data_IF_189194354622
#
_entry.id   IF_189194354622
#
_cell.length_a   1.000
_cell.length_b   1.000
_cell.length_c   1.000
_cell.angle_alpha   90.00
_cell.angle_beta   90.00
_cell.angle_gamma   90.00
#
_symmetry.space_group_name_H-M   'P 1'
#
loop_
_entity.id
_entity.type
_entity.pdbx_description
1 polymer ?
#
# COMPACT_ATOMS: atom_id res chain seq x y z
N UNK A 1 34.16 -10.86 30.02
CA UNK A 1 32.95 -9.61 30.57
C UNK A 1 33.63 -9.73 31.85
N UNK A 2 33.49 -10.83 32.77
CA UNK A 2 33.31 -11.13 34.11
C UNK A 2 34.71 -10.93 34.82
N UNK A 3 35.73 -11.06 33.84
CA UNK A 3 36.81 -10.10 34.26
C UNK A 3 37.00 -8.82 34.28
N UNK A 4 36.53 -8.01 33.48
CA UNK A 4 36.27 -6.18 33.54
C UNK A 4 35.14 -6.13 34.89
N UNK A 5 34.25 -6.93 34.89
CA UNK A 5 33.54 -6.63 35.89
C UNK A 5 34.31 -6.53 37.27
N UNK A 6 34.91 -7.54 37.61
CA UNK A 6 35.78 -7.61 39.02
C UNK A 6 36.47 -6.79 38.84
N UNK A 7 37.54 -6.19 37.55
CA UNK A 7 38.78 -5.37 37.79
C UNK A 7 37.71 -3.65 37.83
N UNK A 8 36.35 -3.47 37.37
CA UNK A 8 35.70 -2.24 37.75
C UNK A 8 35.48 -2.23 39.00
N UNK A 9 34.89 -3.22 39.71
CA UNK A 9 34.15 -3.29 40.75
C UNK A 9 35.64 -3.25 42.16
N UNK A 10 36.67 -4.03 41.39
CA UNK A 10 37.79 -3.36 42.41
C UNK A 10 38.24 -1.92 42.08
N UNK A 11 37.74 -1.14 41.86
CA UNK A 11 38.27 0.35 41.74
C UNK A 11 39.35 0.61 40.50
N UNK A 12 39.81 -0.50 39.80
CA UNK A 12 40.27 0.14 38.34
C UNK A 12 39.85 1.08 37.40
N UNK A 13 40.52 2.36 37.30
CA UNK A 13 39.79 3.16 36.11
C UNK A 13 39.38 2.16 35.03
N UNK A 14 37.99 2.73 34.84
CA UNK A 14 37.37 2.06 33.43
C UNK A 14 37.98 2.38 32.42
N UNK A 15 38.90 3.39 32.16
CA UNK A 15 39.63 3.68 30.85
C UNK A 15 41.15 2.91 30.47
N UNK A 16 41.73 2.24 31.36
CA UNK A 16 42.40 1.42 31.99
C UNK A 16 42.14 -0.20 31.53
N UNK A 17 40.90 -0.17 32.25
CA UNK A 17 40.14 -1.85 31.87
C UNK A 17 39.92 -2.01 30.33
N UNK A 18 39.12 -0.64 30.31
CA UNK A 18 39.20 -0.59 28.22
C UNK A 18 39.91 -0.75 27.46
N UNK A 19 40.97 -0.04 27.71
CA UNK A 19 42.30 -0.42 26.96
C UNK A 19 42.92 -1.86 27.07
N UNK A 20 43.36 -2.60 28.01
CA UNK A 20 43.49 -4.16 28.55
C UNK A 20 43.33 -4.65 28.10
N UNK A 21 41.64 -4.67 28.01
CA UNK A 21 40.35 -5.80 27.43
C UNK A 21 40.06 -5.57 26.31
N UNK A 22 40.26 -4.37 25.91
CA UNK A 22 39.79 -4.24 24.38
C UNK A 22 38.69 -4.09 24.28
N UNK A 23 37.63 -3.58 25.70
CA UNK A 23 36.27 -3.70 25.64
C UNK A 23 35.79 -1.99 25.70
N UNK A 24 34.84 -1.58 24.81
CA UNK A 24 34.36 -0.19 24.72
C UNK A 24 34.03 0.32 26.09
N UNK A 25 34.32 1.49 26.17
CA UNK A 25 34.14 2.11 27.68
C UNK A 25 32.58 2.16 28.02
N UNK A 26 31.85 2.56 26.53
CA UNK A 26 30.33 2.68 26.72
C UNK A 26 29.70 1.34 26.98
N UNK A 27 30.55 -0.16 26.50
CA UNK A 27 29.97 -1.43 27.36
C UNK A 27 30.23 -1.56 28.82
N UNK A 28 30.88 -1.02 29.16
CA UNK A 28 31.98 -1.12 30.69
C UNK A 28 30.27 -0.27 31.60
N UNK A 29 30.37 0.79 31.12
CA UNK A 29 29.82 1.66 31.74
C UNK A 29 28.32 1.09 31.55
N UNK A 30 27.71 0.53 30.79
CA UNK A 30 26.53 0.10 30.77
C UNK A 30 26.70 -1.27 31.58
N UNK A 31 27.59 -1.88 31.48
CA UNK A 31 27.67 -3.07 32.55
C UNK A 31 27.82 -2.51 34.13
N UNK A 32 28.10 -1.74 34.08
CA UNK A 32 27.98 -1.31 36.15
C UNK A 32 27.03 -0.39 36.47
N UNK A 33 26.12 -0.15 35.72
CA UNK A 33 24.62 0.65 35.47
C UNK A 33 23.61 -0.84 35.66
N UNK A 34 24.34 -2.41 34.88
CA UNK A 34 22.77 -3.56 35.16
C UNK A 34 22.87 -3.58 36.85
N UNK A 35 21.96 -3.75 37.38
CA UNK A 35 21.25 -4.57 38.43
C UNK A 35 22.20 -5.61 38.39
N UNK A 36 21.53 -6.16 39.83
CA UNK A 36 22.35 -7.70 40.46
C UNK A 36 20.77 -8.61 39.20
N UNK A 37 19.64 -8.47 39.38
CA UNK A 37 18.63 -9.23 38.46
C UNK A 37 18.59 -8.59 37.29
N UNK A 38 19.81 -8.01 36.66
CA UNK A 38 19.66 -8.26 35.19
C UNK A 38 20.31 -9.28 34.38
N UNK A 39 19.05 -9.60 33.67
CA UNK A 39 18.90 -10.88 32.18
C UNK A 39 19.41 -10.22 30.89
N UNK A 40 20.08 -10.80 30.33
CA UNK A 40 20.06 -10.87 28.86
C UNK A 40 18.87 -10.88 28.43
N UNK A 41 18.21 -9.66 28.15
CA UNK A 41 16.53 -10.74 27.27
C UNK A 41 16.69 -11.09 25.53
N UNK A 42 18.26 -11.08 25.17
CA UNK A 42 18.59 -11.46 24.09
C UNK A 42 18.74 -12.86 23.87
N UNK A 43 18.73 -13.95 25.03
CA UNK A 43 19.61 -15.11 25.03
C UNK A 43 17.94 -15.37 25.47
N UNK A 44 17.26 -14.73 25.56
CA UNK A 44 15.26 -15.46 26.06
C UNK A 44 15.05 -16.56 24.71
N UNK A 45 14.42 -17.72 25.22
CA UNK A 45 13.88 -18.95 24.68
C UNK A 45 13.01 -17.77 23.22
N UNK A 46 13.36 -17.95 22.19
CA UNK A 46 12.76 -17.76 20.91
C UNK A 46 11.29 -18.53 21.30
N UNK A 47 10.27 -17.49 21.09
CA UNK A 47 8.70 -17.98 20.99
C UNK A 47 8.24 -18.78 19.87
N UNK A 48 7.24 -19.71 20.12
CA UNK A 48 7.03 -21.17 19.05
C UNK A 48 6.38 -20.28 18.14
N UNK A 49 7.17 -20.39 16.86
CA UNK A 49 6.75 -19.44 15.35
C UNK A 49 5.82 -20.45 14.63
N UNK A 50 5.60 -21.56 14.92
CA UNK A 50 4.55 -22.43 14.37
C UNK A 50 2.92 -21.93 14.11
N UNK A 51 2.25 -21.60 14.57
CA UNK A 51 0.87 -20.98 14.73
C UNK A 51 1.19 -19.37 13.59
N UNK A 52 2.26 -18.80 14.05
CA UNK A 52 2.63 -17.82 13.15
C UNK A 52 2.90 -17.73 11.66
N UNK A 53 3.84 -19.00 11.81
CA UNK A 53 3.86 -19.96 9.87
C UNK A 53 2.88 -19.51 9.75
N UNK A 54 2.01 -20.71 10.59
CA UNK A 54 0.97 -21.22 9.27
C UNK A 54 -0.44 -20.48 9.01
N UNK A 55 -0.48 -19.19 9.67
CA UNK A 55 -1.14 -17.74 9.08
C UNK A 55 -0.53 -17.34 8.13
N UNK A 56 1.02 -16.97 8.07
CA UNK A 56 1.66 -16.33 6.99
C UNK A 56 1.44 -17.07 5.80
N UNK A 57 1.55 -18.51 6.06
CA UNK A 57 1.16 -19.47 4.36
C UNK A 57 -0.25 -19.69 4.73
N UNK A 58 -1.05 -19.50 5.20
CA UNK A 58 -2.60 -18.99 4.00
C UNK A 58 -2.77 -17.57 3.80
N UNK A 59 -1.90 -16.20 4.37
CA UNK A 59 -1.78 -15.42 3.56
C UNK A 59 -1.44 -15.11 2.24
N UNK A 60 -0.32 -16.40 1.79
CA UNK A 60 0.80 -16.31 0.92
C UNK A 60 -0.04 -17.53 -0.06
N UNK A 61 -0.38 -18.25 0.41
CA UNK A 61 -1.19 -19.26 -1.03
C UNK A 61 -2.15 -18.39 -1.50
N UNK A 62 -3.38 -17.53 -1.10
CA UNK A 62 -3.98 -16.52 -1.57
C UNK A 62 -3.47 -15.94 -2.06
N UNK A 63 -2.59 -14.61 -1.75
CA UNK A 63 -1.65 -13.82 -2.40
C UNK A 63 -0.23 -13.90 -2.58
N UNK A 64 0.26 -14.80 -3.27
CA UNK A 64 1.88 -15.14 -3.35
C UNK A 64 2.56 -13.69 -3.71
N UNK A 65 1.97 -12.87 -4.09
CA UNK A 65 2.69 -11.61 -4.59
C UNK A 65 3.38 -10.58 -4.07
N UNK A 66 2.36 -11.22 -2.33
CA UNK A 66 2.73 -10.16 -1.25
C UNK A 66 3.83 -10.48 -0.28
N UNK A 67 4.65 -8.76 -0.75
CA UNK A 67 5.81 -9.31 0.54
C UNK A 67 5.63 -9.35 1.99
N UNK A 68 6.24 -8.99 2.82
CA UNK A 68 5.94 -9.16 4.11
C UNK A 68 5.43 -8.59 5.12
N UNK A 69 5.77 -6.97 4.24
CA UNK A 69 4.83 -5.93 5.21
C UNK A 69 3.58 -6.01 4.59
N UNK A 70 3.11 -6.38 3.41
CA UNK A 70 1.61 -6.71 3.29
C UNK A 70 0.84 -8.13 3.99
N UNK A 71 1.98 -8.72 4.26
CA UNK A 71 1.09 -9.93 5.34
C UNK A 71 1.40 -9.78 6.20
N UNK A 72 2.35 -8.55 7.35
CA UNK A 72 2.01 -8.49 8.23
C UNK A 72 0.87 -6.88 8.33
N UNK A 73 0.70 -6.54 7.34
CA UNK A 73 -0.62 -5.79 7.62
C UNK A 73 -2.00 -6.70 7.73
N UNK A 74 -1.82 -7.78 7.06
CA UNK A 74 -3.38 -8.50 7.06
C UNK A 74 -3.19 -9.58 8.36
N UNK A 75 -2.22 -9.83 8.65
CA UNK A 75 -2.16 -10.42 9.99
C UNK A 75 -2.83 -9.65 11.30
N UNK A 76 -2.05 -8.55 10.86
CA UNK A 76 -2.41 -7.33 12.13
C UNK A 76 -4.13 -7.02 12.02
N UNK A 77 -4.42 -6.82 11.10
CA UNK A 77 -6.06 -6.67 11.02
C UNK A 77 -6.78 -8.23 11.37
N UNK A 78 -6.26 -9.28 11.04
CA UNK A 78 -6.73 -10.38 11.06
C UNK A 78 -6.61 -10.30 13.04
N UNK A 79 -5.66 -9.78 13.56
CA UNK A 79 -5.46 -10.03 14.99
C UNK A 79 -6.46 -9.15 15.82
N UNK A 80 -6.43 -7.78 15.51
CA UNK A 80 -7.28 -6.75 16.05
C UNK A 80 -8.67 -7.21 16.09
N UNK A 81 -9.21 -7.83 14.62
CA UNK A 81 -10.47 -8.56 15.00
C UNK A 81 -10.88 -9.43 15.84
N UNK A 82 -9.65 -10.47 15.79
CA UNK A 82 -9.94 -11.71 16.90
C UNK A 82 -9.38 -11.37 18.29
N UNK A 83 -9.30 -10.09 18.86
CA UNK A 83 -8.81 -9.54 19.70
C UNK A 83 -7.48 -10.36 20.61
N UNK A 84 -6.23 -10.88 19.36
CA UNK A 84 -5.08 -11.49 19.56
C UNK A 84 -3.99 -10.50 19.59
N UNK A 85 -2.77 -10.86 20.29
CA UNK A 85 -1.64 -10.07 20.12
C UNK A 85 -1.32 -9.70 18.82
N UNK A 86 -1.23 -8.32 18.32
CA UNK A 86 -0.32 -8.26 16.99
C UNK A 86 0.88 -8.78 17.08
N UNK A 87 1.56 -9.16 15.85
CA UNK A 87 2.75 -9.82 15.89
C UNK A 87 3.34 -8.42 14.92
N UNK A 88 4.70 -8.71 15.81
CA UNK A 88 5.50 -8.32 15.14
C UNK A 88 6.09 -7.67 13.57
N UNK A 89 6.33 -6.79 12.98
CA UNK A 89 6.68 -6.85 11.50
C UNK A 89 7.75 -7.56 11.53
N UNK A 90 8.52 -7.10 12.19
CA UNK A 90 10.31 -7.75 11.94
C UNK A 90 9.88 -9.14 12.89
N UNK A 91 9.30 -9.26 13.38
CA UNK A 91 8.99 -10.96 13.61
C UNK A 91 8.44 -11.90 12.32
N UNK A 92 7.47 -11.24 11.59
CA UNK A 92 6.97 -11.67 10.46
C UNK A 92 7.97 -11.85 9.55
N UNK A 93 9.10 -10.61 9.52
CA UNK A 93 9.96 -10.41 8.42
C UNK A 93 11.23 -11.99 8.52
N UNK A 94 11.28 -11.56 10.01
CA UNK A 94 12.07 -13.26 10.48
C UNK A 94 11.76 -14.78 9.95
N UNK A 95 10.46 -15.12 10.31
CA UNK A 95 9.71 -16.24 9.89
C UNK A 95 10.05 -16.23 8.37
N UNK A 96 9.43 -15.57 7.81
CA UNK A 96 9.36 -15.43 5.57
C UNK A 96 10.99 -15.46 5.59
N UNK A 97 11.97 -15.37 5.93
CA UNK A 97 13.14 -15.10 5.77
C UNK A 97 13.39 -16.64 6.34
N UNK A 98 13.82 -17.25 7.39
CA UNK A 98 14.04 -18.49 7.37
C UNK A 98 13.26 -19.88 6.90
N UNK A 99 12.01 -19.33 6.12
CA UNK A 99 11.36 -20.18 5.57
C UNK A 99 11.04 -19.98 4.08
N UNK A 100 12.25 -19.57 3.52
CA UNK A 100 12.80 -19.29 2.08
C UNK A 100 11.08 -18.20 1.42
N UNK A 101 10.29 -17.59 2.27
CA UNK A 101 8.79 -17.22 1.66
C UNK A 101 9.22 -15.48 1.71
N UNK A 102 10.33 -15.02 1.57
CA UNK A 102 10.87 -13.79 0.73
C UNK A 102 10.62 -13.54 -0.67
N UNK A 103 9.90 -12.25 -0.79
CA UNK A 103 10.03 -12.03 -2.62
C UNK A 103 11.48 -11.87 -2.88
N UNK A 104 11.60 -12.00 -4.36
CA UNK A 104 13.09 -11.74 -4.75
C UNK A 104 13.03 -10.31 -5.07
N UNK A 105 14.43 -9.50 -4.45
CA UNK A 105 14.50 -8.12 -4.86
C UNK A 105 14.94 -7.66 -5.96
N UNK A 106 14.20 -7.18 -6.45
CA UNK A 106 14.34 -6.58 -7.80
C UNK A 106 15.43 -5.57 -7.66
N UNK A 107 16.09 -5.29 -8.50
CA UNK A 107 17.32 -3.96 -8.60
C UNK A 107 16.14 -3.11 -8.62
N UNK A 108 16.44 -1.98 -7.81
CA UNK A 108 15.66 -0.58 -7.64
C UNK A 108 16.76 0.55 -8.54
N UNK A 109 15.81 1.20 -9.32
CA UNK A 109 16.78 2.32 -9.81
C UNK A 109 16.95 2.95 -8.76
N UNK A 110 18.14 3.87 -8.67
CA UNK A 110 18.52 4.95 -7.31
C UNK A 110 17.64 5.96 -7.24
N UNK A 111 17.44 6.59 -6.32
CA UNK A 111 16.69 7.78 -5.86
C UNK A 111 17.26 8.93 -6.85
N UNK A 112 18.69 9.31 -7.35
CA UNK A 112 19.01 10.39 -7.84
C UNK A 112 18.98 10.14 -9.27
N UNK A 113 18.38 9.26 -9.95
CA UNK A 113 17.89 8.41 -11.29
C UNK A 113 16.36 8.90 -11.34
N UNK A 114 15.88 9.18 -10.01
CA UNK A 114 14.61 9.25 -10.64
C UNK A 114 13.96 11.06 -10.98
N UNK A 115 13.42 11.33 -12.19
CA UNK A 115 13.27 12.36 -12.37
C UNK A 115 12.58 13.56 -12.05
N UNK A 116 11.59 13.03 -11.26
CA UNK A 116 10.60 14.01 -10.99
C UNK A 116 10.48 14.02 -9.27
N UNK A 117 9.62 15.96 -9.20
CA UNK A 117 9.23 16.21 -8.41
C UNK A 117 8.15 16.37 -7.93
N UNK A 118 7.10 16.46 -8.75
CA UNK A 118 5.70 15.96 -8.58
C UNK A 118 5.47 15.53 -7.57
N UNK A 119 3.86 15.90 -6.84
CA UNK A 119 3.26 15.12 -5.80
C UNK A 119 1.54 14.85 -6.58
N UNK A 120 0.91 13.86 -6.94
CA UNK A 120 -0.07 13.22 -7.30
C UNK A 120 -1.01 13.23 -6.32
N UNK A 121 -0.49 12.58 -5.07
CA UNK A 121 -1.60 12.78 -3.45
C UNK A 121 -1.84 13.66 -3.20
N UNK A 122 -2.98 14.17 -2.41
CA UNK A 122 -3.46 15.44 -1.95
C UNK A 122 -3.92 14.97 -0.31
N UNK A 123 -4.06 16.03 0.47
CA UNK A 123 -4.14 15.58 1.97
C UNK A 123 -5.84 15.20 2.35
N UNK A 124 -6.74 15.30 1.19
CA UNK A 124 -8.53 15.22 1.29
C UNK A 124 -9.06 14.70 0.68
N UNK A 125 -9.20 13.48 0.98
CA UNK A 125 -10.50 12.88 0.02
C UNK A 125 -11.27 13.82 -1.13
N UNK A 126 -11.69 13.36 -1.98
CA UNK A 126 -12.53 14.09 -2.84
C UNK A 126 -12.15 15.53 -3.48
N UNK A 127 -10.48 15.88 -3.39
CA UNK A 127 -10.00 17.09 -3.74
C UNK A 127 -9.33 16.63 -5.23
N UNK A 128 -9.19 15.14 -5.23
CA UNK A 128 -8.98 14.93 -6.70
C UNK A 128 -8.75 13.23 -6.71
N UNK A 129 -9.79 13.26 -7.98
CA UNK A 129 -9.18 11.85 -8.48
C UNK A 129 -8.71 11.52 -9.26
N UNK A 130 -8.10 10.55 -9.94
CA UNK A 130 -7.45 10.04 -11.28
C UNK A 130 -7.95 9.06 -11.69
N UNK A 131 -7.90 9.08 -13.10
CA UNK A 131 -8.57 8.01 -13.95
C UNK A 131 -7.60 7.41 -15.11
N UNK A 132 -7.46 6.09 -15.60
CA UNK A 132 -6.44 5.84 -16.57
C UNK A 132 -7.32 4.10 -17.14
N UNK A 133 -7.12 3.73 -18.26
CA UNK A 133 -7.44 2.63 -18.67
C UNK A 133 -6.08 1.48 -18.85
N UNK A 134 -6.51 0.23 -18.69
CA UNK A 134 -5.65 -0.78 -19.20
C UNK A 134 -6.02 -2.04 -19.59
N UNK A 135 -5.20 -2.54 -20.38
CA UNK A 135 -6.07 -3.82 -20.97
C UNK A 135 -5.26 -4.98 -20.79
N UNK A 136 -5.87 -6.31 -21.20
CA UNK A 136 -5.48 -7.33 -20.54
C UNK A 136 -6.04 -8.59 -21.42
N UNK A 137 -5.51 -9.42 -21.83
CA UNK A 137 -6.56 -10.65 -22.69
C UNK A 137 -6.76 -12.11 -21.31
N UNK A 138 -7.59 -12.29 -21.91
CA UNK A 138 -8.51 -13.43 -21.16
C UNK A 138 -7.65 -14.87 -21.90
N UNK A 139 -7.83 -16.17 -21.51
CA UNK A 139 -7.14 -17.49 -22.49
C UNK A 139 -7.81 -17.82 -23.30
N UNK A 140 -9.00 -17.34 -23.98
CA UNK A 140 -9.98 -17.50 -24.99
C UNK A 140 -9.15 -16.66 -26.36
N UNK A 141 -8.75 -15.76 -25.79
CA UNK A 141 -8.12 -14.53 -27.01
C UNK A 141 -8.75 -13.05 -27.07
N UNK A 142 -9.93 -13.44 -25.97
CA UNK A 142 -10.49 -12.07 -26.07
C UNK A 142 -10.07 -11.25 -24.45
N UNK A 143 -9.97 -9.83 -25.36
CA UNK A 143 -9.40 -8.52 -24.81
C UNK A 143 -10.13 -7.50 -24.12
N UNK A 144 -9.70 -7.59 -22.41
CA UNK A 144 -10.54 -6.57 -21.84
C UNK A 144 -10.08 -5.21 -21.66
N UNK A 145 -10.20 -4.31 -21.92
CA UNK A 145 -9.94 -2.81 -21.43
C UNK A 145 -11.10 -2.21 -20.34
N UNK A 146 -10.24 -1.38 -19.43
CA UNK A 146 -11.01 -1.09 -18.17
C UNK A 146 -10.52 0.30 -18.29
N UNK A 147 -11.59 0.68 -17.54
CA UNK A 147 -11.13 2.26 -17.49
C UNK A 147 -11.88 2.31 -15.67
N UNK A 148 -11.25 3.07 -15.07
CA UNK A 148 -11.27 3.04 -13.63
C UNK A 148 -11.28 4.91 -13.16
N UNK A 149 -11.34 4.96 -11.92
CA UNK A 149 -11.87 6.10 -11.21
C UNK A 149 -10.90 5.57 -9.67
N UNK A 150 -9.83 6.50 -9.19
CA UNK A 150 -9.26 6.26 -7.90
C UNK A 150 -8.97 7.55 -7.54
N UNK A 151 -9.17 7.89 -6.08
CA UNK A 151 -8.90 8.94 -4.90
C UNK A 151 -7.50 9.04 -4.65
N UNK A 152 -7.10 9.91 -5.31
CA UNK A 152 -5.63 10.68 -5.26
C UNK A 152 -5.11 10.54 -3.30
N UNK A 153 -6.26 11.09 -2.85
CA UNK A 153 -5.90 10.62 -0.86
C UNK A 153 -5.97 9.30 -0.60
N UNK A 154 -7.09 8.90 -0.46
CA UNK A 154 -7.67 7.39 0.25
C UNK A 154 -7.26 6.27 -0.62
N UNK A 155 -6.84 6.73 -1.75
CA UNK A 155 -6.44 5.51 -2.90
C UNK A 155 -7.69 4.63 -3.06
N UNK A 156 -9.03 4.92 -2.30
CA UNK A 156 -9.98 3.63 -3.26
C UNK A 156 -10.31 3.90 -4.56
N UNK A 157 -10.18 2.61 -4.99
CA UNK A 157 -10.94 2.67 -6.40
C UNK A 157 -12.71 2.79 -6.54
N UNK A 158 -12.89 4.14 -6.84
CA UNK A 158 -14.43 4.59 -6.89
C UNK A 158 -15.12 3.78 -7.42
N UNK A 159 -15.05 3.75 -8.92
CA UNK A 159 -15.77 2.85 -9.99
C UNK A 159 -14.89 2.33 -11.35
N UNK A 160 -15.13 1.57 -11.94
CA UNK A 160 -14.76 1.01 -13.05
C UNK A 160 -15.90 0.42 -14.21
N UNK A 161 -15.37 0.49 -15.10
CA UNK A 161 -15.72 0.03 -16.41
C UNK A 161 -14.97 -1.26 -17.21
N UNK A 162 -15.60 -2.60 -17.66
CA UNK A 162 -14.90 -2.91 -18.72
C UNK A 162 -15.48 -2.88 -19.87
N UNK A 163 -14.89 -3.39 -21.08
CA UNK A 163 -15.24 -3.55 -22.69
C UNK A 163 -14.43 -4.57 -23.05
N UNK A 164 -14.79 -4.75 -24.18
CA UNK A 164 -14.54 -5.82 -25.35
C UNK A 164 -14.16 -4.46 -26.55
N UNK A 165 -15.02 -3.48 -26.25
CA UNK A 165 -14.43 -2.37 -27.75
C UNK A 165 -12.90 -1.68 -27.26
N UNK A 166 -13.20 -0.16 -28.02
CA UNK A 166 -12.19 0.30 -27.72
C UNK A 166 -12.18 1.19 -26.89
N UNK A 167 -11.63 1.85 -25.61
CA UNK A 167 -11.62 3.53 -24.61
C UNK A 167 -12.84 4.45 -25.53
N UNK A 168 -13.94 4.30 -25.54
CA UNK A 168 -15.00 5.53 -26.10
C UNK A 168 -15.07 6.48 -24.96
N UNK A 169 -16.08 7.51 -25.38
CA UNK A 169 -16.46 8.60 -24.84
C UNK A 169 -17.41 8.10 -23.40
N UNK A 170 -18.39 7.25 -23.99
CA UNK A 170 -19.46 6.39 -22.78
C UNK A 170 -18.67 6.21 -21.94
N UNK A 171 -18.04 4.94 -22.10
CA UNK A 171 -17.52 4.14 -21.08
C UNK A 171 -16.70 4.86 -19.87
N UNK A 172 -16.25 6.42 -20.05
CA UNK A 172 -15.76 7.18 -19.60
C UNK A 172 -16.36 8.24 -18.69
N UNK A 173 -17.32 8.44 -19.45
CA UNK A 173 -18.67 8.89 -19.23
C UNK A 173 -19.30 7.86 -17.90
N UNK A 174 -19.65 7.28 -17.95
CA UNK A 174 -20.20 6.41 -16.88
C UNK A 174 -19.20 6.25 -15.95
N UNK A 175 -17.81 5.94 -15.89
CA UNK A 175 -16.58 5.93 -14.61
C UNK A 175 -16.71 7.34 -13.95
N UNK A 176 -17.04 8.61 -14.53
CA UNK A 176 -17.42 10.19 -14.17
C UNK A 176 -18.14 9.81 -13.31
N UNK A 177 -19.46 9.32 -13.91
CA UNK A 177 -20.99 9.36 -13.14
C UNK A 177 -21.06 7.96 -11.66
N UNK A 178 -20.50 7.25 -12.15
CA UNK A 178 -20.86 6.03 -11.00
C UNK A 178 -19.72 6.47 -9.58
N UNK A 179 -18.37 7.04 -10.45
CA UNK A 179 -17.99 7.46 -9.14
C UNK A 179 -18.07 8.68 -8.31
N UNK A 180 -18.92 9.71 -8.44
CA UNK A 180 -19.82 10.42 -8.07
C UNK A 180 -20.44 10.26 -7.02
N UNK A 181 -21.76 9.19 -7.58
CA UNK A 181 -22.75 8.57 -7.26
C UNK A 181 -22.17 7.38 -6.52
N UNK A 182 -20.65 6.88 -5.83
CA UNK A 182 -20.56 6.32 -5.18
C UNK A 182 -20.02 7.24 -4.04
N UNK A 183 -19.61 8.45 -3.99
CA UNK A 183 -18.88 9.32 -2.74
C UNK A 183 -19.81 10.30 -2.54
N UNK A 184 -20.88 10.74 -3.55
CA UNK A 184 -21.84 11.32 -3.43
C UNK A 184 -23.31 11.17 -3.38
N UNK A 185 -23.82 9.79 -3.29
CA UNK A 185 -25.12 9.60 -3.66
C UNK A 185 -25.96 10.04 -5.02
N UNK A 186 -26.67 10.71 -4.88
CA UNK A 186 -27.83 11.23 -5.53
C UNK A 186 -27.44 13.09 -5.86
N UNK A 187 -26.27 13.60 -4.82
CA UNK A 187 -25.79 14.69 -4.81
C UNK A 187 -24.58 15.18 -5.38
N UNK A 188 -24.88 16.07 -5.84
CA UNK A 188 -22.92 16.47 -6.71
C UNK A 188 -22.24 17.48 -5.85
N UNK A 189 -21.22 17.06 -6.21
CA UNK A 189 -19.71 17.44 -5.10
C UNK A 189 -19.90 19.02 -4.80
N UNK A 190 -19.78 19.56 -3.33
CA UNK A 190 -20.27 20.87 -2.75
C UNK A 190 -18.89 21.75 -3.32
N UNK A 191 -18.22 20.76 -3.76
CA UNK A 191 -16.88 22.02 -4.26
C UNK A 191 -16.08 20.66 -5.75
N UNK A 192 -15.96 21.71 -6.82
CA UNK A 192 -15.07 20.58 -7.76
C UNK A 192 -14.19 20.13 -7.07
N UNK A 193 -14.43 18.39 -7.86
CA UNK A 193 -13.16 17.48 -7.40
C UNK A 193 -12.07 17.59 -8.87
N UNK A 194 -11.11 17.55 -9.06
CA UNK A 194 -10.21 17.87 -9.93
C UNK A 194 -9.79 15.93 -10.21
N UNK A 195 -10.22 16.28 -12.10
CA UNK A 195 -10.43 14.75 -12.42
C UNK A 195 -9.15 14.61 -13.50
N UNK A 196 -8.08 14.16 -12.37
CA UNK A 196 -6.40 14.07 -13.95
C UNK A 196 -6.62 13.02 -14.40
N UNK A 197 -5.99 12.98 -15.65
CA UNK A 197 -6.29 12.05 -16.45
C UNK A 197 -5.00 12.26 -17.39
N UNK A 198 -4.70 10.98 -18.28
CA UNK A 198 -3.52 11.33 -19.39
C UNK A 198 -4.31 12.05 -20.24
N UNK A 199 -3.54 11.91 -21.84
CA UNK A 199 -3.92 12.94 -22.88
C UNK A 199 -4.73 12.17 -24.04
N UNK A 200 -5.10 10.49 -23.59
CA UNK A 200 -5.97 9.93 -24.09
C UNK A 200 -6.84 10.65 -25.23
N UNK A 201 -7.13 10.16 -26.33
CA UNK A 201 -8.74 10.79 -27.08
C UNK A 201 -9.98 10.65 -26.35
N UNK A 202 -10.02 9.64 -25.76
CA UNK A 202 -11.69 9.66 -24.77
C UNK A 202 -11.62 10.99 -23.93
N UNK A 203 -10.41 11.12 -23.24
CA UNK A 203 -10.66 12.06 -22.00
C UNK A 203 -10.64 13.09 -22.43
N UNK A 204 -10.15 13.77 -24.06
CA UNK A 204 -10.14 14.86 -24.71
C UNK A 204 -11.14 15.58 -25.25
N UNK A 205 -12.27 14.44 -25.33
CA UNK A 205 -13.10 14.85 -26.18
C UNK A 205 -14.45 16.04 -25.58
N UNK A 206 -14.72 17.10 -26.42
CA UNK A 206 -15.08 18.39 -26.15
C UNK A 206 -16.39 17.42 -24.99
N UNK A 207 -16.86 16.53 -25.79
CA UNK A 207 -18.37 16.02 -24.84
C UNK A 207 -18.01 15.40 -23.50
N UNK A 208 -16.83 14.77 -23.35
CA UNK A 208 -16.52 14.40 -21.97
C UNK A 208 -15.81 15.43 -21.25
N UNK A 209 -15.51 16.51 -21.48
CA UNK A 209 -15.20 17.62 -20.37
C UNK A 209 -16.47 18.08 -20.30
N UNK A 210 -17.01 18.60 -21.11
CA UNK A 210 -18.89 19.23 -20.64
C UNK A 210 -19.30 18.18 -19.78
N UNK A 211 -19.85 16.79 -19.48
CA UNK A 211 -20.29 15.90 -19.44
C UNK A 211 -19.39 15.59 -17.35
N UNK A 212 -18.05 15.80 -17.32
CA UNK A 212 -17.31 16.07 -16.36
C UNK A 212 -17.87 17.56 -15.61
N UNK A 213 -17.87 18.25 -15.67
CA UNK A 213 -18.37 19.46 -15.26
C UNK A 213 -19.79 19.60 -14.68
N UNK A 214 -20.61 19.08 -15.57
CA UNK A 214 -21.77 18.91 -15.30
C UNK A 214 -21.96 17.64 -13.82
N UNK A 215 -21.07 16.83 -13.69
CA UNK A 215 -21.19 16.24 -12.44
C UNK A 215 -20.58 16.59 -11.59
N UNK A 216 -19.98 17.71 -11.77
CA UNK A 216 -19.22 18.08 -10.65
C UNK A 216 -17.44 18.25 -10.61
N UNK A 217 -17.26 17.41 -11.94
CA UNK A 217 -15.55 17.22 -12.16
C UNK A 217 -14.94 18.10 -12.73
N UNK A 218 -13.53 18.65 -12.24
CA UNK A 218 -12.88 19.84 -13.03
C UNK A 218 -11.42 18.87 -13.83
N UNK A 219 -12.03 18.98 -15.15
CA UNK A 219 -11.07 18.05 -16.44
C UNK A 219 -9.12 18.77 -15.97
N UNK A 220 -8.41 17.98 -15.13
CA UNK A 220 -7.55 18.56 -15.20
C UNK A 220 -6.41 17.37 -16.36
N UNK A 221 -5.79 17.93 -17.22
CA UNK A 221 -4.72 16.69 -18.40
C UNK A 221 -3.04 16.59 -17.45
N UNK A 222 -2.44 15.96 -17.57
CA UNK A 222 -1.04 15.96 -17.47
C UNK A 222 -0.47 16.66 -18.20
N UNK A 223 0.73 17.44 -17.80
CA UNK A 223 1.26 17.60 -18.91
C UNK A 223 2.11 17.22 -19.97
N UNK A 224 1.94 17.44 -21.14
CA UNK A 224 2.45 16.86 -21.72
C UNK A 224 4.36 16.68 -21.78
N UNK A 225 4.59 15.02 -22.02
CA UNK A 225 5.87 14.56 -21.54
C UNK A 225 6.18 14.71 -20.20
N UNK A 226 5.50 14.66 -19.31
CA UNK A 226 5.13 14.10 -17.82
C UNK A 226 4.61 13.01 -17.47
N UNK A 227 5.05 11.83 -18.00
CA UNK A 227 3.97 10.75 -17.59
C UNK A 227 3.80 10.37 -16.33
N UNK A 228 5.44 11.22 -15.44
CA UNK A 228 4.82 11.04 -13.75
C UNK A 228 3.65 11.91 -13.61
N UNK A 229 3.26 12.86 -14.00
CA UNK A 229 2.24 13.30 -13.47
C UNK A 229 0.70 12.50 -13.40
N UNK A 230 0.73 11.09 -13.95
CA UNK A 230 -0.20 10.38 -13.49
C UNK A 230 0.24 9.26 -12.98
N UNK A 231 1.61 9.14 -12.25
CA UNK A 231 1.97 8.07 -11.19
C UNK A 231 1.17 7.39 -10.38
N UNK A 232 0.22 7.82 -9.84
CA UNK A 232 -0.56 6.99 -9.19
C UNK A 232 -1.81 6.04 -9.57
N UNK A 233 -2.18 6.33 -10.98
CA UNK A 233 -2.89 5.52 -11.45
C UNK A 233 -1.92 4.31 -12.26
N UNK A 234 -0.83 4.86 -12.30
CA UNK A 234 -0.01 3.80 -13.31
C UNK A 234 0.38 2.85 -12.20
N UNK A 235 0.48 3.47 -10.79
CA UNK A 235 1.04 2.68 -9.43
C UNK A 235 -0.15 1.78 -9.57
N UNK A 236 -1.52 2.21 -9.54
CA UNK A 236 -2.76 1.35 -9.45
C UNK A 236 -3.02 -0.03 -10.56
N UNK A 237 -2.69 0.23 -11.69
CA UNK A 237 -2.54 -0.44 -13.17
C UNK A 237 -1.46 -1.86 -12.83
N UNK A 238 -0.34 -1.54 -12.16
CA UNK A 238 0.92 -2.30 -11.84
C UNK A 238 0.41 -3.05 -10.64
N UNK A 239 -0.27 -2.53 -9.41
CA UNK A 239 -1.18 -3.17 -8.92
C UNK A 239 -2.02 -4.45 -9.26
N UNK A 240 -3.15 -4.19 -9.88
CA UNK A 240 -4.29 -4.96 -10.50
C UNK A 240 -3.41 -5.69 -11.22
N UNK A 241 -2.71 -5.66 -12.21
CA UNK A 241 -2.01 -6.68 -12.73
C UNK A 241 -1.11 -7.73 -12.62
N UNK A 242 -0.71 -7.26 -11.33
CA UNK A 242 0.70 -8.64 -10.84
C UNK A 242 -0.34 -8.98 -9.70
N UNK A 243 -1.11 -8.38 -8.78
CA UNK A 243 -1.66 -9.12 -7.23
C UNK A 243 -2.72 -9.70 -7.48
N UNK A 244 -3.42 -9.20 -9.06
CA UNK A 244 -5.02 -9.74 -9.09
C UNK A 244 -4.97 -10.38 -10.75
N UNK A 245 -4.73 -9.57 -11.36
CA UNK A 245 -5.17 -10.44 -13.14
C UNK A 245 -4.33 -11.22 -13.27
N UNK A 246 -2.77 -11.17 -13.07
CA UNK A 246 -1.80 -12.67 -13.07
C UNK A 246 -2.26 -13.65 -12.05
N UNK A 247 -3.30 -13.42 -11.50
CA UNK A 247 -3.48 -15.05 -10.63
C UNK A 247 -4.65 -15.40 -10.89
N UNK A 248 -5.77 -14.49 -11.08
CA UNK A 248 -7.15 -14.70 -11.25
C UNK A 248 -7.93 -15.85 -12.61
N UNK A 249 -8.78 -16.80 -12.44
CA UNK A 249 -9.32 -17.17 -13.74
C UNK A 249 -10.06 -16.36 -14.69
N UNK A 250 -9.44 -16.54 -15.98
CA UNK A 250 -9.93 -15.85 -16.88
C UNK A 250 -9.85 -16.56 -18.35
N UNK A 251 -11.08 -17.35 -18.07
CA UNK A 251 -11.06 -18.61 -19.48
C UNK A 251 -11.53 -17.75 -20.24
N UNK A 252 -12.66 -16.69 -20.57
CA UNK A 252 -13.54 -15.64 -21.21
C UNK A 252 -13.81 -14.33 -20.75
N UNK A 253 -14.26 -13.51 -21.22
CA UNK A 253 -14.37 -11.87 -21.28
C UNK A 253 -15.63 -11.81 -19.44
N UNK A 254 -16.49 -12.99 -19.95
CA UNK A 254 -17.47 -12.53 -19.17
C UNK A 254 -17.13 -13.09 -17.43
N UNK A 255 -16.45 -14.20 -17.48
CA UNK A 255 -15.95 -14.83 -16.29
C UNK A 255 -14.98 -13.61 -15.53
N UNK A 256 -13.90 -13.35 -16.50
CA UNK A 256 -12.86 -11.96 -15.90
C UNK A 256 -13.14 -11.14 -15.94
N UNK A 257 -14.49 -10.63 -16.30
CA UNK A 257 -15.45 -8.98 -15.91
C UNK A 257 -15.90 -9.85 -13.94
N UNK A 258 -16.38 -10.60 -14.23
CA UNK A 258 -16.63 -11.30 -12.39
C UNK A 258 -15.61 -11.39 -11.85
N UNK A 259 -14.78 -11.93 -12.22
CA UNK A 259 -13.41 -12.20 -11.25
C UNK A 259 -12.77 -10.59 -10.87
N UNK A 260 -12.90 -9.92 -12.02
CA UNK A 260 -12.22 -8.49 -11.91
C UNK A 260 -13.46 -7.42 -10.82
N UNK A 261 -14.38 -7.54 -10.58
CA UNK A 261 -14.99 -6.89 -9.50
C UNK A 261 -14.84 -7.58 -8.16
N UNK A 262 -14.59 -8.41 -7.78
CA UNK A 262 -13.76 -9.25 -6.92
C UNK A 262 -12.68 -8.66 -6.32
N UNK A 263 -11.57 -8.70 -7.68
CA UNK A 263 -10.54 -7.86 -7.32
C UNK A 263 -10.40 -6.48 -7.43
N UNK A 264 -11.45 -5.62 -7.77
CA UNK A 264 -11.57 -4.09 -7.21
C UNK A 264 -12.56 -4.03 -5.56
N UNK A 265 -12.97 -5.21 -5.38
CA UNK A 265 -13.62 -4.79 -4.11
C UNK A 265 -12.45 -5.10 -3.25
N UNK A 266 -11.75 -6.86 -3.18
CA UNK A 266 -10.46 -6.71 -2.30
C UNK A 266 -9.52 -5.73 -2.42
N UNK A 267 -9.22 -5.15 -3.30
CA UNK A 267 -8.17 -4.19 -3.52
C UNK A 267 -8.84 -3.21 -2.41
N UNK A 268 -10.15 -2.68 -2.42
CA UNK A 268 -10.63 -1.39 -1.67
C UNK A 268 -10.45 -1.72 -0.14
N UNK A 269 -11.17 -2.91 0.08
CA UNK A 269 -11.23 -3.42 1.06
C UNK A 269 -10.24 -4.11 2.21
N UNK A 270 -8.82 -5.08 1.50
CA UNK A 270 -8.24 -5.86 2.10
C UNK A 270 -6.97 -4.93 1.43
N UNK A 271 -6.41 -4.56 1.00
CA UNK A 271 -4.91 -4.11 -0.13
C UNK A 271 -4.20 -3.02 0.63
N UNK A 272 -3.03 -3.62 1.41
CA UNK A 272 -2.63 -2.82 2.29
C UNK A 272 -1.28 -1.55 1.32
N UNK A 273 -1.56 -0.70 1.71
CA UNK A 273 -0.74 0.77 1.34
C UNK A 273 -0.01 1.54 2.07
N UNK A 274 1.67 1.60 1.61
CA UNK A 274 2.61 1.81 2.69
C UNK A 274 2.12 3.63 2.92
N UNK A 275 1.57 3.83 1.86
CA UNK A 275 1.10 5.69 1.93
C UNK A 275 -0.32 5.44 2.76
N UNK A 276 -0.63 4.49 3.04
CA UNK A 276 -1.57 4.68 4.43
C UNK A 276 -1.63 3.83 5.69
N UNK A 277 -0.33 3.89 6.13
CA UNK A 277 0.35 3.36 7.21
C UNK A 277 -0.03 1.74 6.78
N UNK A 278 0.07 0.98 5.65
CA UNK A 278 -0.09 -0.79 5.57
C UNK A 278 -2.02 -0.68 5.96
N UNK A 279 -2.63 -0.14 5.67
CA UNK A 279 -4.14 -0.17 5.46
C UNK A 279 -5.01 -0.19 4.31
N UNK A 280 -5.46 -0.56 4.31
CA UNK A 280 -6.36 -0.54 2.88
C UNK A 280 -7.10 0.62 2.98
N UNK A 281 -7.45 1.19 1.56
CA UNK A 281 -8.62 2.53 1.86
C UNK A 281 -9.58 2.61 2.27
N UNK A 282 -10.74 1.26 2.55
CA UNK A 282 -11.67 1.34 3.24
C UNK A 282 -11.15 0.99 4.88
N UNK A 283 -10.63 0.23 5.67
CA UNK A 283 -9.99 0.88 7.09
C UNK A 283 -9.44 2.20 7.09
N UNK A 284 -8.56 2.79 6.29
CA UNK A 284 -8.21 4.23 6.10
C UNK A 284 -9.41 4.94 6.23
N UNK A 285 -10.67 5.23 5.50
CA UNK A 285 -11.81 5.79 5.38
C UNK A 285 -12.21 5.66 6.77
N UNK A 286 -12.94 4.38 7.80
CA UNK A 286 -13.42 3.81 8.45
C UNK A 286 -12.29 4.87 9.97
N UNK A 287 -11.24 4.26 9.70
CA UNK A 287 -10.50 5.00 11.01
C UNK A 287 -10.33 6.43 11.30
N UNK A 288 -10.68 7.36 9.68
CA UNK A 288 -10.56 8.85 9.88
C UNK A 288 -11.87 8.80 10.66
N UNK A 289 -12.76 8.77 9.86
CA UNK A 289 -14.68 8.81 10.34
C UNK A 289 -14.90 8.92 11.73
N UNK A 290 -14.01 7.16 12.58
CA UNK A 290 -14.01 7.11 13.43
C UNK A 290 -13.40 7.84 15.09
N UNK A 291 -12.14 8.73 13.97
CA UNK A 291 -11.76 9.18 15.43
C UNK A 291 -11.95 10.87 15.23
N UNK A 292 -12.96 11.48 14.29
CA UNK A 292 -13.25 12.85 14.03
C UNK A 292 -12.06 13.73 13.61
N UNK A 293 -11.44 13.10 12.83
CA UNK A 293 -10.23 13.78 12.37
C UNK A 293 -10.21 14.12 11.19
N UNK A 294 -10.38 16.00 11.39
CA UNK A 294 -10.41 16.52 9.98
C UNK A 294 -9.14 16.50 9.28
N UNK A 295 -9.39 16.47 8.03
CA UNK A 295 -8.52 15.84 6.66
C UNK A 295 -7.41 16.73 6.92
N UNK A 296 -7.08 17.05 8.05
CA UNK A 296 -5.66 17.94 8.34
C UNK A 296 -3.82 17.38 8.12
N UNK A 297 -4.36 15.85 8.44
CA UNK A 297 -3.01 14.83 8.77
C UNK A 297 -2.89 13.94 7.72
N UNK A 298 -2.69 14.21 6.22
CA UNK A 298 -2.54 13.43 5.15
C UNK A 298 -0.73 13.05 4.89
N UNK A 299 -0.19 13.98 5.80
CA UNK A 299 0.91 14.81 5.06
C UNK A 299 2.31 13.81 5.70
N UNK A 300 2.19 13.83 6.86
CA UNK A 300 3.16 13.05 8.01
C UNK A 300 3.58 11.91 8.09
N UNK A 301 4.13 11.20 6.88
CA UNK A 301 4.77 9.83 7.29
C UNK A 301 5.86 9.45 5.70
#
# INVERSE_FOLDING_TARGET
MDSARALVAGGWRISLVSRCLRVSRAQLHAMARRSKGWQDRRCKRKPDDTEALARIHTVIDDLPTYGYRRVWALLRRQSETDDMAVINAKRVYRIMRQNALLLERKSTIPLSKRAHTGKVAVGESNRRWCSDGFEFSCDNGEKLRVTFALDCCDREALYWAASNGGYDSETVQDVMLGAVERRFGNSLPASPVEWLTDNGSAYRSHQTRQFARMVGLEPKHTAVRSPESNGMAESFVKTMKRDYISIMPKPDGLTAVKNLAEAFEHYNEWHPHSALGYRSPREYLRRRTSHGLSDKKCMEI
#
